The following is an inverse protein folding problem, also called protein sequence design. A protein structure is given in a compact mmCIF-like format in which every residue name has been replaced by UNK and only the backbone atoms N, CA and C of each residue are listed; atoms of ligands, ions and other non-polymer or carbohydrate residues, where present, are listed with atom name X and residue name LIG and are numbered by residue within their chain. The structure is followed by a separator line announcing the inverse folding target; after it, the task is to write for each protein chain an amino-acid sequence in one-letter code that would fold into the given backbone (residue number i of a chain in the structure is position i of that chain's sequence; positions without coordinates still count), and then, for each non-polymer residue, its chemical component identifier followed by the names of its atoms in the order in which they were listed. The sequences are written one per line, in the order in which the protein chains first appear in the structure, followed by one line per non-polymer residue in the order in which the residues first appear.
data_IF_477193783666
#
_entry.id   IF_477193783666
#
_cell.length_a   1.000
_cell.length_b   1.000
_cell.length_c   1.000
_cell.angle_alpha   90.00
_cell.angle_beta   90.00
_cell.angle_gamma   90.00
#
_symmetry.space_group_name_H-M   'P 1'
#
loop_
_entity.id
_entity.type
_entity.pdbx_description
1 polymer ?
#
# COMPACT_ATOMS: atom_id res chain seq x y z
N UNK A 1 -30.18 14.12 0.13
CA UNK A 1 -29.38 14.42 -0.76
C UNK A 1 -28.24 15.13 -0.09
N UNK A 2 -26.86 14.96 -0.48
CA UNK A 2 -25.76 14.39 0.03
C UNK A 2 -24.73 16.23 -0.11
N UNK A 3 -26.20 17.18 -0.12
CA UNK A 3 -25.74 18.64 -0.68
C UNK A 3 -24.07 19.40 -0.41
N UNK A 4 -24.50 19.17 0.96
CA UNK A 4 -23.26 20.12 1.87
C UNK A 4 -22.24 18.87 2.34
N UNK A 5 -22.16 17.45 2.35
CA UNK A 5 -21.00 16.65 2.57
C UNK A 5 -19.90 16.05 1.55
N UNK A 6 -18.38 16.45 1.76
CA UNK A 6 -17.61 16.65 1.38
C UNK A 6 -17.29 14.99 0.67
N UNK A 7 -17.49 14.41 -0.17
CA UNK A 7 -17.73 13.27 -0.59
C UNK A 7 -16.06 13.09 -1.25
N UNK A 8 -15.14 13.02 0.14
CA UNK A 8 -13.91 12.40 -0.17
C UNK A 8 -13.51 10.92 -0.34
N UNK A 9 -12.29 10.45 -1.07
CA UNK A 9 -12.01 9.22 -0.98
C UNK A 9 -11.06 8.73 -0.73
N UNK A 10 -10.17 7.75 -0.01
CA UNK A 10 -9.66 6.75 -0.24
C UNK A 10 -9.17 5.09 -0.64
N UNK A 11 -8.40 4.88 -0.90
CA UNK A 11 -8.16 3.37 -1.63
C UNK A 11 -6.81 2.89 -0.88
N UNK A 12 -7.30 1.60 -0.43
CA UNK A 12 -6.33 0.70 -0.01
C UNK A 12 -5.84 -0.14 -1.43
N UNK A 13 -4.90 -0.74 -1.49
CA UNK A 13 -4.00 -1.40 -2.29
C UNK A 13 -3.42 -2.99 -1.63
N UNK A 14 -3.73 -3.95 -1.97
CA UNK A 14 -3.16 -5.10 -1.17
C UNK A 14 -2.16 -5.94 -2.28
N UNK A 15 -0.76 -6.11 -2.17
CA UNK A 15 -0.13 -7.05 -2.89
C UNK A 15 0.36 -7.66 -2.30
N UNK A 16 0.52 -9.05 -3.20
CA UNK A 16 1.15 -10.33 -2.77
C UNK A 16 2.74 -10.36 -2.99
N UNK A 17 3.40 -10.61 -2.61
CA UNK A 17 4.69 -10.95 -2.28
C UNK A 17 5.07 -12.53 -2.90
N UNK A 18 5.37 -12.40 -4.14
CA UNK A 18 5.83 -13.74 -5.08
C UNK A 18 7.41 -13.88 -5.75
N UNK A 19 7.63 -14.75 -5.71
CA UNK A 19 9.08 -15.79 -5.67
C UNK A 19 9.02 -15.59 -7.32
N UNK A 20 10.16 -14.96 -8.05
CA UNK A 20 9.66 -14.48 -9.32
C UNK A 20 9.99 -15.65 -10.28
N UNK A 21 10.63 -17.17 -9.83
CA UNK A 21 11.13 -18.06 -10.38
C UNK A 21 9.62 -19.10 -10.13
N UNK A 22 9.69 -19.40 -8.62
CA UNK A 22 8.36 -20.46 -8.63
C UNK A 22 7.42 -20.16 -8.86
N UNK A 23 6.79 -18.75 -8.35
CA UNK A 23 5.68 -18.18 -8.10
C UNK A 23 4.68 -18.44 -6.93
N UNK A 24 5.50 -18.94 -6.29
CA UNK A 24 4.41 -19.23 -5.04
C UNK A 24 4.44 -18.05 -3.76
N UNK A 25 3.89 -17.91 -3.00
CA UNK A 25 3.83 -16.97 -2.16
C UNK A 25 5.23 -17.22 -1.03
N UNK A 26 5.51 -15.62 -1.01
CA UNK A 26 7.01 -15.49 -0.05
C UNK A 26 6.89 -14.27 0.98
N UNK A 27 7.43 -14.94 2.23
CA UNK A 27 7.17 -14.43 3.28
C UNK A 27 8.60 -13.02 3.12
N UNK A 28 8.62 -12.27 3.05
CA UNK A 28 9.76 -11.16 2.96
C UNK A 28 10.00 -10.50 4.40
N UNK A 29 8.98 -10.73 5.92
CA UNK A 29 9.41 -9.82 6.87
C UNK A 29 10.60 -10.16 7.71
N UNK A 30 11.35 -11.88 7.43
CA UNK A 30 11.91 -12.52 8.48
C UNK A 30 13.46 -11.33 7.54
N UNK A 31 13.75 -10.45 6.52
CA UNK A 31 14.99 -10.27 6.34
C UNK A 31 14.89 -8.74 6.96
N UNK A 32 14.09 -7.93 6.60
CA UNK A 32 13.74 -6.73 7.00
C UNK A 32 14.08 -6.61 8.56
N UNK A 33 13.67 -6.81 9.24
CA UNK A 33 13.18 -7.09 10.67
C UNK A 33 14.56 -7.62 11.30
N UNK A 34 15.84 -8.35 10.72
CA UNK A 34 16.82 -8.68 11.56
C UNK A 34 17.83 -6.85 11.28
N UNK A 35 17.75 -6.07 10.57
CA UNK A 35 18.56 -5.26 10.64
C UNK A 35 17.85 -4.17 11.88
N UNK A 36 18.36 -3.28 12.20
CA UNK A 36 18.43 -2.06 13.30
C UNK A 36 17.60 -0.62 13.39
N UNK A 37 16.73 -1.22 12.02
CA UNK A 37 16.10 0.02 11.08
C UNK A 37 14.30 -0.54 11.56
N UNK A 38 13.71 0.29 12.50
CA UNK A 38 12.68 0.82 12.26
C UNK A 38 12.23 1.89 11.39
N UNK A 39 12.45 1.00 9.96
CA UNK A 39 11.89 2.15 8.81
C UNK A 39 10.37 2.41 9.08
N UNK A 40 10.55 3.74 9.26
CA UNK A 40 9.35 4.37 8.62
C UNK A 40 9.38 4.19 7.65
N UNK A 41 8.30 3.14 7.00
CA UNK A 41 7.80 2.76 6.14
C UNK A 41 7.48 3.74 5.26
N UNK A 42 8.58 3.76 4.12
CA UNK A 42 7.59 5.23 2.97
C UNK A 42 6.62 5.09 2.68
N UNK A 43 5.41 6.31 2.83
CA UNK A 43 4.21 5.77 2.14
C UNK A 43 3.12 4.88 2.62
N UNK A 44 2.93 5.17 4.20
CA UNK A 44 1.98 4.20 4.89
C UNK A 44 2.34 2.51 4.69
N UNK A 45 3.37 2.02 4.02
CA UNK A 45 3.25 0.50 4.03
C UNK A 45 3.03 -0.11 5.46
N UNK A 46 2.60 -0.88 5.35
CA UNK A 46 2.21 -1.80 6.50
C UNK A 46 2.31 -3.49 6.50
N UNK A 47 2.94 -4.34 7.61
CA UNK A 47 2.73 -5.57 7.16
C UNK A 47 1.06 -6.14 7.60
N UNK A 48 0.26 -7.19 6.62
CA UNK A 48 -0.64 -7.42 7.34
C UNK A 48 -0.55 -9.08 7.63
N UNK A 49 -1.51 -9.57 8.31
CA UNK A 49 -2.01 -11.06 9.12
C UNK A 49 -0.90 -12.54 8.36
N UNK A 50 -1.23 -12.13 6.94
CA UNK A 50 0.02 -12.84 6.00
C UNK A 50 1.18 -11.96 5.65
N UNK A 51 2.18 -13.17 6.11
CA UNK A 51 3.58 -12.13 6.61
C UNK A 51 4.27 -12.15 4.25
N UNK A 52 3.56 -12.61 3.16
CA UNK A 52 3.78 -12.55 2.45
C UNK A 52 2.72 -11.38 1.70
N UNK A 53 1.99 -10.48 2.21
CA UNK A 53 1.24 -9.65 1.80
C UNK A 53 1.80 -7.97 1.84
N UNK A 54 1.44 -7.33 1.16
CA UNK A 54 1.78 -5.78 1.73
C UNK A 54 0.63 -4.47 1.36
N UNK A 55 0.29 -4.23 2.02
CA UNK A 55 -0.57 -2.89 2.27
C UNK A 55 -0.16 -1.76 1.82
N UNK A 56 -0.74 -0.87 0.59
CA UNK A 56 -0.55 0.28 0.59
C UNK A 56 -1.62 1.48 0.47
N UNK A 57 -1.56 2.11 1.49
CA UNK A 57 -2.60 3.09 1.49
C UNK A 57 -2.36 4.96 0.90
N UNK A 58 -3.62 5.12 0.05
CA UNK A 58 -3.49 6.17 -0.20
C UNK A 58 -4.37 7.49 0.58
N UNK A 59 -3.44 8.69 0.01
CA UNK A 59 -4.23 9.80 1.13
C UNK A 59 -5.67 9.95 0.68
N UNK A 60 -6.20 10.69 1.38
CA UNK A 60 -7.51 11.30 1.34
C UNK A 60 -7.69 12.08 0.06
N UNK A 61 -8.28 12.12 -1.17
CA UNK A 61 -8.25 12.67 -2.12
C UNK A 61 -10.20 13.64 -2.47
N UNK A 62 -10.23 14.25 -2.97
CA UNK A 62 -11.25 15.46 -3.36
C UNK A 62 -12.39 14.85 -4.53
N UNK A 63 -11.53 13.91 -5.24
CA UNK A 63 -12.28 13.65 -6.40
C UNK A 63 -11.10 12.54 -7.41
N UNK A 64 -12.15 11.51 -8.30
CA UNK A 64 -11.23 10.39 -8.69
C UNK A 64 -9.79 11.15 -9.73
N UNK A 65 -10.41 12.09 -10.18
CA UNK A 65 -8.64 12.54 -10.43
C UNK A 65 -7.79 12.81 -9.75
N UNK A 66 -7.74 13.70 -8.56
CA UNK A 66 -6.75 13.52 -7.46
C UNK A 66 -6.18 12.02 -7.24
N UNK A 67 -7.47 10.91 -6.78
CA UNK A 67 -7.27 9.78 -6.59
C UNK A 67 -6.59 8.87 -7.56
N UNK A 68 -6.39 9.26 -8.94
CA UNK A 68 -5.47 8.50 -9.99
C UNK A 68 -3.72 8.97 -9.94
N UNK A 69 -4.23 10.17 -10.01
CA UNK A 69 -2.76 10.62 -9.86
C UNK A 69 -1.80 10.49 -8.50
N UNK A 70 -2.60 9.68 -7.64
CA UNK A 70 -2.25 9.41 -6.22
C UNK A 70 -1.80 8.16 -6.51
N UNK A 71 -2.73 6.75 -6.81
CA UNK A 71 -2.78 5.74 -7.15
C UNK A 71 -1.13 5.95 -8.32
N UNK A 72 -0.49 6.33 -8.91
CA UNK A 72 0.01 6.39 -9.67
C UNK A 72 1.38 6.78 -9.29
N UNK A 73 1.61 8.04 -8.29
CA UNK A 73 2.58 8.14 -7.01
C UNK A 73 2.69 6.85 -6.43
N UNK A 74 1.94 6.41 -5.64
CA UNK A 74 1.99 5.13 -4.64
C UNK A 74 2.68 4.36 -5.59
N UNK A 75 2.23 3.98 -6.90
CA UNK A 75 2.90 2.87 -7.55
C UNK A 75 4.23 3.24 -8.36
N UNK A 76 4.97 4.63 -8.33
CA UNK A 76 6.39 4.70 -8.70
C UNK A 76 6.96 4.18 -9.41
N UNK A 77 6.83 4.32 -11.05
CA UNK A 77 7.45 3.86 -11.85
C UNK A 77 8.26 5.02 -12.40
#
# INVERSE_FOLDING_TARGET
MFKDIPLTLGIEEEYQIVHPVTRDLHSYMSQYLEGDHRVMTPAGLKPELMESQLEMSSHICNDISELQNEIIRMRGI
#
